data_IF_568019725373
#
_entry.id   IF_568019725373
#
_cell.length_a   1.000
_cell.length_b   1.000
_cell.length_c   1.000
_cell.angle_alpha   90.00
_cell.angle_beta   90.00
_cell.angle_gamma   90.00
#
_symmetry.space_group_name_H-M   'P 1'
#
loop_
_entity.id
_entity.type
_entity.pdbx_description
1 polymer ?
#
# COMPACT_ATOMS: atom_id res chain seq x y z
N UNK A 1 3.92 -29.14 -17.56
CA UNK A 1 2.17 -27.83 -16.64
C UNK A 1 2.68 -26.74 -17.94
N UNK A 2 1.32 -26.49 -18.60
CA UNK A 2 1.81 -25.38 -19.39
C UNK A 2 1.45 -23.73 -18.12
N UNK A 3 2.08 -23.12 -18.59
CA UNK A 3 1.93 -21.53 -17.78
C UNK A 3 0.40 -20.92 -17.46
N UNK A 4 -0.10 -21.16 -16.74
CA UNK A 4 -1.34 -19.93 -16.45
C UNK A 4 -1.54 -18.80 -16.89
N UNK A 5 -1.95 -18.48 -18.34
CA UNK A 5 -2.14 -16.65 -18.15
C UNK A 5 -2.41 -15.99 -17.69
N UNK A 6 -1.87 -15.06 -17.29
CA UNK A 6 -2.33 -13.49 -16.63
C UNK A 6 -3.55 -13.36 -16.76
N UNK A 7 -4.04 -12.44 -15.50
CA UNK A 7 -5.62 -12.23 -15.67
C UNK A 7 -5.60 -10.88 -16.61
N UNK A 8 -4.33 -10.17 -16.73
CA UNK A 8 -3.78 -9.02 -18.35
C UNK A 8 -4.54 -9.89 -19.44
N UNK A 9 -3.90 -11.00 -19.62
CA UNK A 9 -3.74 -11.85 -20.93
C UNK A 9 -5.22 -12.34 -21.25
N UNK A 10 -6.22 -12.90 -20.06
CA UNK A 10 -7.26 -13.29 -20.68
C UNK A 10 -7.69 -11.79 -20.55
N UNK A 11 -7.96 -10.95 -20.17
CA UNK A 11 -8.50 -9.40 -20.32
C UNK A 11 -8.60 -8.88 -21.68
N UNK A 12 -7.40 -8.80 -22.36
CA UNK A 12 -6.89 -8.53 -23.62
C UNK A 12 -7.34 -9.13 -24.43
N UNK A 13 -7.86 -10.72 -24.73
CA UNK A 13 -8.73 -11.20 -25.62
C UNK A 13 -10.27 -11.18 -25.50
N UNK A 14 -10.88 -10.66 -24.52
CA UNK A 14 -12.39 -10.64 -24.51
C UNK A 14 -12.74 -8.74 -24.73
N UNK A 15 -11.63 -7.88 -24.18
CA UNK A 15 -11.01 -6.32 -24.52
C UNK A 15 -11.25 -6.09 -26.37
N UNK A 16 -10.78 -6.72 -27.03
CA UNK A 16 -10.08 -6.47 -28.43
C UNK A 16 -11.61 -6.95 -29.52
N UNK A 17 -12.53 -7.90 -28.55
CA UNK A 17 -13.84 -7.89 -29.33
C UNK A 17 -15.04 -7.05 -29.20
N UNK A 18 -14.52 -6.02 -28.20
CA UNK A 18 -16.18 -4.88 -27.71
C UNK A 18 -15.05 -3.57 -28.02
N UNK A 19 -14.74 -3.17 -28.60
CA UNK A 19 -14.20 -1.89 -29.11
C UNK A 19 -14.91 -1.58 -30.25
N UNK A 20 -15.92 -0.90 -30.05
CA UNK A 20 -16.98 0.22 -31.10
C UNK A 20 -15.07 1.02 -31.52
N UNK A 21 -15.58 0.91 -32.82
CA UNK A 21 -14.05 2.02 -33.60
C UNK A 21 -15.09 3.12 -33.75
N UNK A 22 -14.56 4.01 -32.32
CA UNK A 22 -14.90 4.91 -31.87
C UNK A 22 -13.42 6.09 -31.93
N UNK A 23 -13.87 7.39 -32.64
CA UNK A 23 -12.62 7.95 -32.88
C UNK A 23 -12.17 8.46 -31.14
N UNK A 24 -10.80 8.05 -31.19
CA UNK A 24 -10.18 8.14 -30.22
C UNK A 24 -10.15 9.74 -29.56
N UNK A 25 -10.95 10.83 -30.30
CA UNK A 25 -11.35 12.15 -30.04
C UNK A 25 -12.44 12.05 -28.68
N UNK A 26 -13.67 10.93 -28.97
CA UNK A 26 -14.37 10.80 -27.75
C UNK A 26 -14.21 9.92 -26.80
N UNK A 27 -13.07 8.67 -26.87
CA UNK A 27 -12.69 7.90 -25.79
C UNK A 27 -11.59 8.58 -24.70
N UNK A 28 -10.49 9.15 -25.01
CA UNK A 28 -9.40 9.77 -24.43
C UNK A 28 -9.63 10.90 -23.98
N UNK A 29 -9.69 10.96 -22.51
CA UNK A 29 -9.95 12.13 -21.89
C UNK A 29 -8.55 13.09 -22.10
N UNK A 30 -7.34 12.51 -22.25
CA UNK A 30 -6.19 13.67 -23.17
C UNK A 30 -6.25 14.14 -24.67
N UNK A 31 -7.17 13.37 -25.49
CA UNK A 31 -7.62 13.73 -26.92
C UNK A 31 -8.26 14.42 -27.07
N UNK A 32 -9.38 14.94 -26.05
CA UNK A 32 -10.65 15.31 -26.04
C UNK A 32 -10.13 16.98 -25.69
N UNK A 33 -9.40 17.11 -24.86
CA UNK A 33 -8.37 18.50 -24.06
C UNK A 33 -7.99 18.95 -25.40
N UNK A 34 -7.32 17.93 -26.43
CA UNK A 34 -7.01 18.83 -27.42
C UNK A 34 -7.80 19.59 -28.89
N UNK A 35 -8.81 19.21 -28.43
CA UNK A 35 -10.00 19.84 -29.84
C UNK A 35 -10.25 21.69 -29.49
N UNK A 36 -10.02 22.16 -30.45
CA UNK A 36 -10.68 23.58 -30.05
C UNK A 36 -12.13 23.96 -29.81
N UNK A 37 -12.87 23.23 -30.50
CA UNK A 37 -14.35 22.93 -29.57
C UNK A 37 -14.27 22.01 -29.01
N UNK A 38 -14.13 22.42 -27.44
CA UNK A 38 -14.27 22.00 -26.61
C UNK A 38 -15.81 22.51 -25.54
N UNK A 39 -17.16 21.78 -25.47
CA UNK A 39 -18.13 22.47 -24.79
C UNK A 39 -17.42 23.04 -23.69
N UNK A 40 -18.14 23.87 -23.24
CA UNK A 40 -17.50 24.60 -21.99
C UNK A 40 -18.12 24.06 -20.76
N UNK A 41 -17.05 23.25 -20.01
CA UNK A 41 -16.61 22.47 -19.35
C UNK A 41 -17.11 23.21 -17.78
N UNK A 42 -18.60 23.04 -17.52
CA UNK A 42 -18.98 23.70 -15.91
C UNK A 42 -17.97 23.98 -15.19
N UNK A 43 -17.59 25.49 -14.31
CA UNK A 43 -16.31 25.76 -13.35
C UNK A 43 -16.14 24.75 -12.45
N UNK A 44 -15.27 23.64 -12.13
CA UNK A 44 -14.92 22.76 -10.67
C UNK A 44 -15.53 24.01 -9.58
N UNK A 45 -16.99 22.91 -8.99
CA UNK A 45 -16.86 23.72 -7.70
C UNK A 45 -15.55 23.91 -6.33
N UNK A 46 -15.57 25.20 -6.38
CA UNK A 46 -14.67 26.00 -5.16
C UNK A 46 -14.53 24.99 -3.78
N UNK A 47 -15.86 23.91 -3.73
CA UNK A 47 -15.90 23.42 -2.55
C UNK A 47 -15.79 21.99 -2.54
N UNK A 48 -14.83 21.26 -1.81
CA UNK A 48 -14.37 19.94 -1.72
C UNK A 48 -16.06 19.07 -1.29
N UNK A 49 -16.33 18.29 -2.32
CA UNK A 49 -17.34 17.49 -1.73
C UNK A 49 -16.99 16.29 -0.73
N UNK A 50 -17.62 16.60 0.34
CA UNK A 50 -17.56 15.22 1.35
C UNK A 50 -17.10 13.96 1.10
N UNK A 51 -16.34 12.89 1.81
CA UNK A 51 -16.52 12.04 1.52
C UNK A 51 -17.77 10.87 1.45
N UNK A 52 -17.87 10.46 0.90
CA UNK A 52 -18.84 8.96 0.68
C UNK A 52 -19.06 8.21 2.18
N UNK A 53 -17.80 7.97 2.66
CA UNK A 53 -17.76 7.29 3.93
C UNK A 53 -18.25 8.26 5.42
N UNK A 54 -17.82 9.61 5.27
CA UNK A 54 -18.11 10.79 6.09
C UNK A 54 -19.41 11.04 5.71
N UNK A 55 -20.43 11.07 4.94
CA UNK A 55 -22.09 11.60 4.46
C UNK A 55 -22.81 9.77 5.42
N UNK A 56 -22.14 8.59 5.21
CA UNK A 56 -23.04 7.13 5.55
C UNK A 56 -22.43 7.79 7.28
N UNK A 57 -21.70 7.83 7.56
CA UNK A 57 -21.16 8.34 9.18
C UNK A 57 -22.41 9.28 9.72
N UNK A 58 -22.74 10.51 8.91
CA UNK A 58 -23.28 11.66 9.28
C UNK A 58 -25.00 10.86 9.42
N UNK A 59 -25.48 10.16 8.06
CA UNK A 59 -26.50 9.92 8.31
C UNK A 59 -26.69 8.81 8.89
N UNK A 60 -26.08 7.76 9.28
CA UNK A 60 -26.41 6.79 10.39
C UNK A 60 -26.29 7.52 12.15
N UNK A 61 -25.27 8.40 12.14
CA UNK A 61 -25.09 9.22 13.32
C UNK A 61 -25.71 10.37 13.57
N UNK A 62 -25.84 10.97 13.13
CA UNK A 62 -26.07 12.42 12.68
C UNK A 62 -24.97 13.06 12.15
N UNK A 63 -25.26 14.27 12.06
CA UNK A 63 -23.84 15.14 12.25
C UNK A 63 -23.63 15.89 14.36
N UNK A 64 -22.08 15.02 13.92
CA UNK A 64 -21.27 15.29 15.85
C UNK A 64 -21.44 17.54 16.00
N UNK A 65 -22.23 17.45 16.60
CA UNK A 65 -22.27 19.00 17.35
C UNK A 65 -20.32 19.19 17.57
N UNK A 66 -19.65 19.68 17.34
CA UNK A 66 -18.08 19.33 17.86
C UNK A 66 -17.60 19.94 19.07
N UNK A 67 -18.43 19.57 20.29
CA UNK A 67 -17.90 19.87 21.40
C UNK A 67 -17.17 18.26 22.47
N UNK A 68 -16.20 18.21 21.67
CA UNK A 68 -15.34 17.38 22.04
C UNK A 68 -14.36 17.80 23.28
N UNK A 69 -15.17 17.91 24.38
CA UNK A 69 -13.75 18.80 25.14
C UNK A 69 -12.71 18.20 25.73
N UNK A 70 -11.73 18.54 25.64
CA UNK A 70 -10.48 18.05 25.98
C UNK A 70 -10.13 18.57 27.26
N UNK A 71 -9.35 17.69 28.46
CA UNK A 71 -9.01 17.35 29.37
C UNK A 71 -8.57 18.77 29.79
N UNK A 72 -8.12 19.59 29.78
CA UNK A 72 -7.12 21.06 29.25
C UNK A 72 -8.52 22.18 29.34
N UNK A 73 -9.70 21.32 28.80
CA UNK A 73 -10.92 22.71 28.65
C UNK A 73 -11.55 22.21 29.67
N UNK A 74 -11.70 21.44 30.20
CA UNK A 74 -12.07 21.27 32.01
C UNK A 74 -11.62 21.77 32.67
N UNK A 75 -11.81 22.60 33.72
CA UNK A 75 -10.28 23.11 34.82
C UNK A 75 -10.11 21.71 35.89
N UNK A 76 -9.98 21.01 35.50
CA UNK A 76 -9.79 19.89 36.28
C UNK A 76 -8.43 19.94 36.81
N UNK A 77 -7.60 20.08 38.01
CA UNK A 77 -6.61 20.00 38.56
C UNK A 77 -5.63 18.74 38.64
N UNK A 78 -4.58 18.92 37.74
CA UNK A 78 -3.15 17.63 37.27
C UNK A 78 -3.28 17.34 38.27
N UNK A 79 -3.65 15.85 38.74
CA UNK A 79 -2.80 14.77 39.34
C UNK A 79 -1.61 14.66 39.53
N UNK A 80 -0.98 14.75 40.12
CA UNK A 80 0.66 14.29 40.68
C UNK A 80 0.87 13.00 39.47
N UNK A 81 1.81 12.87 38.40
CA UNK A 81 2.17 11.98 37.94
C UNK A 81 3.46 11.54 38.31
N UNK A 82 3.59 10.09 38.22
CA UNK A 82 5.01 9.43 38.68
C UNK A 82 5.95 9.57 37.47
N UNK A 83 7.07 10.44 37.69
CA UNK A 83 8.01 10.73 37.14
C UNK A 83 9.07 9.14 36.29
N UNK A 84 8.62 8.98 35.54
CA UNK A 84 9.22 7.88 35.02
C UNK A 84 11.00 8.22 34.64
N UNK A 85 11.54 7.43 35.22
CA UNK A 85 12.93 7.53 35.58
C UNK A 85 13.43 7.10 34.39
N UNK A 86 14.35 8.14 32.85
CA UNK A 86 14.63 7.39 31.39
C UNK A 86 15.10 8.79 30.94
N UNK A 87 16.05 8.32 30.28
CA UNK A 87 16.79 9.49 29.41
C UNK A 87 15.55 9.11 28.25
N UNK A 88 15.00 10.23 27.63
CA UNK A 88 14.44 10.43 26.86
C UNK A 88 15.57 10.85 25.62
N UNK A 89 15.17 9.40 24.72
CA UNK A 89 15.96 9.63 23.28
C UNK A 89 15.51 11.13 22.47
N UNK A 90 16.55 11.56 22.71
CA UNK A 90 16.54 12.81 21.82
C UNK A 90 15.85 12.49 20.44
N UNK A 91 14.45 12.97 19.71
CA UNK A 91 14.55 12.74 18.52
C UNK A 91 15.27 13.76 17.75
N UNK A 92 16.43 13.15 16.63
CA UNK A 92 17.21 13.94 15.95
C UNK A 92 16.63 15.34 15.01
N UNK A 93 17.09 16.76 14.66
CA UNK A 93 16.50 17.34 13.65
C UNK A 93 15.73 16.67 12.28
N UNK A 94 14.55 17.42 11.95
CA UNK A 94 13.93 17.17 10.78
C UNK A 94 14.34 17.31 9.93
N UNK A 95 14.66 16.39 8.86
CA UNK A 95 15.41 16.31 7.57
C UNK A 95 17.03 16.27 7.67
N UNK A 96 17.74 16.29 8.56
CA UNK A 96 19.14 15.45 8.93
C UNK A 96 18.68 14.36 9.64
N UNK A 97 19.51 13.27 8.81
CA UNK A 97 19.10 11.77 8.75
C UNK A 97 20.61 11.02 9.18
N UNK A 98 20.94 11.03 10.60
CA UNK A 98 22.16 10.56 10.50
C UNK A 98 22.32 9.26 10.17
N UNK A 99 23.60 8.62 10.27
CA UNK A 99 23.75 6.94 9.53
C UNK A 99 23.92 6.66 11.28
N UNK A 100 22.97 5.53 11.48
CA UNK A 100 22.21 4.36 12.38
C UNK A 100 23.85 3.98 13.41
N UNK A 101 23.75 4.14 14.45
CA UNK A 101 24.96 3.49 15.00
C UNK A 101 25.42 1.88 14.64
N UNK A 102 24.03 1.08 14.47
CA UNK A 102 23.60 -0.35 14.62
C UNK A 102 24.28 0.08 12.36
N UNK A 103 24.62 0.49 12.12
CA UNK A 103 24.92 0.28 10.42
C UNK A 103 26.36 0.32 10.12
N UNK A 104 27.18 -0.27 11.04
CA UNK A 104 28.70 -0.56 11.05
C UNK A 104 29.49 -0.40 9.67
N UNK A 105 28.12 -0.95 8.33
CA UNK A 105 29.17 -1.05 6.99
C UNK A 105 29.29 0.55 6.51
N UNK A 106 28.04 0.89 6.63
CA UNK A 106 28.38 2.96 5.76
C UNK A 106 28.98 3.40 6.88
N UNK A 107 29.03 3.70 8.04
CA UNK A 107 29.66 4.16 8.98
C UNK A 107 31.73 3.43 8.36
N UNK A 108 32.13 2.62 8.73
CA UNK A 108 32.95 2.03 7.70
C UNK A 108 33.66 2.43 6.61
N UNK A 109 32.83 2.29 5.46
CA UNK A 109 32.70 3.17 4.21
C UNK A 109 32.99 4.30 4.16
N UNK A 110 32.33 5.42 5.00
CA UNK A 110 32.26 6.90 5.42
C UNK A 110 33.39 7.01 5.72
N UNK A 111 34.24 6.66 6.78
CA UNK A 111 35.21 6.64 7.65
C UNK A 111 36.25 6.78 6.42
N UNK A 112 36.62 5.31 6.24
CA UNK A 112 37.63 5.28 5.30
C UNK A 112 37.38 6.42 4.00
N UNK A 113 36.62 6.23 3.07
CA UNK A 113 36.70 7.53 2.08
C UNK A 113 37.00 9.38 2.09
N UNK A 114 36.28 9.18 3.75
CA UNK A 114 37.55 11.00 4.21
C UNK A 114 38.25 10.81 4.50
N UNK A 115 39.05 9.51 5.10
CA UNK A 115 40.48 9.73 5.57
C UNK A 115 41.24 9.74 3.95
N UNK A 116 40.46 8.62 3.12
CA UNK A 116 41.68 9.02 1.62
C UNK A 116 41.43 10.01 0.63
N UNK A 117 40.91 10.81 1.14
CA UNK A 117 40.78 12.54 0.74
C UNK A 117 41.26 13.46 1.35
N UNK A 118 41.30 13.12 2.84
CA UNK A 118 42.10 14.41 3.52
C UNK A 118 43.73 13.82 4.22
N UNK A 119 43.92 12.46 4.04
CA UNK A 119 44.84 11.70 4.79
C UNK A 119 45.79 11.71 3.01
N UNK A 120 46.90 13.36 3.17
CA UNK A 120 47.86 13.19 2.63
C UNK A 120 49.39 12.13 2.51
N UNK A 121 48.94 10.79 2.59
CA UNK A 121 50.21 9.77 3.19
C UNK A 121 50.52 9.55 2.12
N UNK A 122 51.66 9.23 2.15
CA UNK A 122 53.21 9.08 0.87
C UNK A 122 52.92 7.55 1.20
N UNK A 123 52.36 7.01 0.46
CA UNK A 123 51.91 5.32 -0.20
C UNK A 123 52.58 4.85 -0.88
N UNK A 124 53.01 3.81 -1.09
CA UNK A 124 53.17 3.06 -2.59
C UNK A 124 51.90 2.92 -3.52
N UNK A 125 52.15 2.42 -4.31
CA UNK A 125 51.13 2.43 -5.71
C UNK A 125 50.03 1.27 -5.36
N UNK A 126 50.35 0.16 -4.98
CA UNK A 126 49.62 -1.06 -4.61
C UNK A 126 49.27 -0.79 -3.26
N UNK A 127 49.37 -0.04 -2.45
CA UNK A 127 48.81 0.34 -0.51
C UNK A 127 47.59 1.06 -1.48
N UNK A 128 47.73 2.43 -2.21
CA UNK A 128 47.00 3.12 -2.61
C UNK A 128 45.60 1.81 -3.31
N UNK A 129 46.43 0.86 -4.24
CA UNK A 129 45.08 0.05 -4.87
C UNK A 129 43.95 -0.38 -3.87
N UNK A 130 45.16 -1.52 -3.14
CA UNK A 130 43.95 -1.87 -2.12
C UNK A 130 43.27 -1.49 -1.44
N UNK A 131 43.61 0.06 -0.78
CA UNK A 131 42.79 1.15 -0.31
C UNK A 131 41.48 1.21 -1.15
N UNK A 132 41.62 1.34 -2.26
CA UNK A 132 40.59 2.25 -3.14
C UNK A 132 39.94 0.80 -3.85
N UNK A 133 39.98 -0.80 -3.55
CA UNK A 133 39.27 -1.40 -3.97
C UNK A 133 38.81 -2.24 -2.45
N UNK A 134 39.11 -1.81 -1.32
CA UNK A 134 38.56 -2.54 0.06
C UNK A 134 37.35 -0.99 -0.17
N UNK A 135 37.54 0.11 -0.61
CA UNK A 135 36.76 1.17 -0.38
C UNK A 135 35.17 0.69 -1.57
N UNK A 136 35.53 0.06 -2.63
CA UNK A 136 34.59 -0.33 -4.15
C UNK A 136 33.86 -1.58 -3.27
N UNK A 137 34.89 -2.52 -2.42
CA UNK A 137 34.19 -3.98 -1.85
C UNK A 137 33.01 -3.28 -1.20
N UNK A 138 33.53 -2.36 -0.16
CA UNK A 138 32.40 -1.88 1.15
C UNK A 138 31.21 -1.47 0.31
N UNK A 139 31.21 -0.68 -0.84
CA UNK A 139 30.63 0.30 -1.22
C UNK A 139 29.76 -0.97 -2.31
N UNK A 140 30.03 -2.11 -2.93
CA UNK A 140 29.44 -2.91 -3.37
C UNK A 140 28.59 -3.74 -2.25
N UNK A 141 29.15 -4.29 -1.36
CA UNK A 141 28.12 -4.23 -0.31
C UNK A 141 27.31 -3.84 0.59
N UNK A 142 27.27 -2.47 0.43
CA UNK A 142 26.03 -1.40 1.02
C UNK A 142 24.74 -1.39 -0.09
N UNK A 143 25.13 -1.85 -1.37
CA UNK A 143 24.62 -1.73 -2.81
C UNK A 143 23.38 -2.90 -2.62
N UNK A 144 24.22 -4.34 -1.93
CA UNK A 144 23.70 -5.29 -2.20
C UNK A 144 22.51 -5.33 -1.20
N UNK A 145 22.87 -5.09 0.16
CA UNK A 145 22.26 -4.83 0.98
C UNK A 145 20.61 -4.24 0.79
N UNK A 146 21.32 -2.79 0.19
CA UNK A 146 20.58 -1.61 -0.14
C UNK A 146 19.15 -2.73 -1.37
N UNK A 147 19.42 -3.64 -1.97
CA UNK A 147 18.84 -4.54 -3.18
C UNK A 147 18.14 -5.24 -1.90
N UNK A 148 18.42 -5.83 -1.58
CA UNK A 148 17.86 -7.22 -0.48
C UNK A 148 16.98 -7.11 0.28
N UNK A 149 17.32 -5.69 0.76
CA UNK A 149 16.20 -4.91 1.20
C UNK A 149 15.00 -4.69 0.63
N UNK A 150 15.23 -4.01 -0.85
CA UNK A 150 14.11 -3.46 -1.65
C UNK A 150 13.61 -4.71 -1.95
N UNK A 151 14.11 -5.66 -2.52
CA UNK A 151 13.67 -7.25 -2.89
C UNK A 151 12.29 -8.13 -1.37
N UNK A 152 13.08 -7.85 -0.39
CA UNK A 152 12.08 -7.68 0.72
C UNK A 152 10.73 -7.75 0.89
N UNK A 153 11.23 -6.18 0.66
CA UNK A 153 9.96 -5.32 0.88
C UNK A 153 8.86 -5.30 0.17
N UNK A 154 9.47 -5.88 -1.58
CA UNK A 154 8.72 -6.56 -2.49
C UNK A 154 7.74 -7.82 -2.33
N UNK A 155 8.61 -8.45 -2.00
CA UNK A 155 8.54 -9.86 -1.39
C UNK A 155 7.31 -9.78 -0.12
N UNK A 156 7.56 -8.99 1.20
CA UNK A 156 6.64 -9.28 1.81
C UNK A 156 5.31 -8.50 1.49
N UNK A 157 5.13 -8.04 0.40
CA UNK A 157 4.12 -7.03 -0.27
C UNK A 157 3.29 -8.18 -1.06
N UNK A 158 4.14 -8.48 -1.45
CA UNK A 158 3.40 -9.75 -2.82
C UNK A 158 2.69 -10.71 -1.61
N UNK A 159 3.47 -11.15 -0.60
CA UNK A 159 2.99 -12.59 -0.11
C UNK A 159 1.50 -11.72 1.22
N UNK A 160 1.87 -10.30 2.08
CA UNK A 160 0.63 -9.73 2.44
C UNK A 160 -0.87 -10.20 1.55
N UNK A 161 -0.60 -9.33 -0.02
CA UNK A 161 -1.82 -9.57 -0.86
C UNK A 161 -2.34 -10.83 -0.80
N UNK A 162 -1.36 -11.80 -1.34
CA UNK A 162 -1.64 -13.19 -1.15
C UNK A 162 -2.23 -13.91 -0.17
N UNK A 163 -2.21 -13.59 0.99
CA UNK A 163 -2.50 -13.88 2.85
C UNK A 163 -3.96 -13.27 2.46
N UNK A 164 -4.10 -11.84 1.87
CA UNK A 164 -4.92 -11.37 2.06
C UNK A 164 -6.31 -11.72 1.25
N UNK A 165 -5.99 -11.97 0.27
CA UNK A 165 -7.19 -12.60 -0.94
C UNK A 165 -7.37 -13.97 -0.52
N UNK A 166 -6.53 -14.58 0.21
CA UNK A 166 -6.38 -16.23 0.29
C UNK A 166 -7.83 -15.75 1.58
N UNK A 167 -7.16 -15.63 2.63
CA UNK A 167 -8.37 -15.20 3.52
C UNK A 167 -9.73 -14.33 3.13
N UNK A 168 -9.99 -13.98 2.28
CA UNK A 168 -11.18 -13.32 1.85
C UNK A 168 -11.35 -14.44 0.99
N UNK A 169 -11.08 -15.26 0.42
CA UNK A 169 -11.85 -16.42 -0.55
C UNK A 169 -12.09 -17.46 0.48
N UNK A 170 -11.01 -18.39 1.49
CA UNK A 170 -12.08 -18.79 2.77
C UNK A 170 -12.90 -18.40 3.67
N UNK A 171 -13.03 -16.68 3.45
CA UNK A 171 -14.08 -16.38 4.56
C UNK A 171 -15.42 -16.03 3.27
N UNK A 172 -15.12 -16.06 2.23
CA UNK A 172 -16.86 -16.49 1.28
C UNK A 172 -16.92 -18.06 1.14
N UNK A 173 -15.71 -18.71 1.05
CA UNK A 173 -16.30 -20.10 1.12
C UNK A 173 -17.05 -20.48 2.37
N UNK A 174 -16.35 -19.90 3.26
CA UNK A 174 -17.17 -20.44 4.38
C UNK A 174 -18.89 -20.05 4.77
N UNK A 175 -18.85 -18.21 4.49
CA UNK A 175 -19.96 -18.05 4.21
C UNK A 175 -21.19 -18.34 3.57
N UNK A 176 -20.68 -18.88 2.13
CA UNK A 176 -21.48 -19.68 1.20
C UNK A 176 -22.11 -21.02 1.62
N UNK A 177 -20.76 -21.65 2.71
CA UNK A 177 -21.29 -22.77 3.37
C UNK A 177 -22.81 -22.92 4.36
N UNK A 178 -22.14 -21.82 4.99
CA UNK A 178 -22.74 -21.73 5.95
C UNK A 178 -24.57 -21.06 5.89
N UNK A 179 -24.56 -20.08 4.32
CA UNK A 179 -25.76 -19.88 3.75
C UNK A 179 -26.39 -21.15 2.91
N UNK A 180 -25.79 -22.26 2.59
CA UNK A 180 -26.46 -23.03 2.39
C UNK A 180 -27.17 -24.18 3.25
N UNK A 181 -26.39 -24.41 3.92
CA UNK A 181 -26.66 -24.87 5.90
C UNK A 181 -27.64 -24.45 5.98
N UNK A 182 -28.17 -23.02 6.38
CA UNK A 182 -29.12 -22.26 6.83
C UNK A 182 -30.63 -22.51 5.94
N UNK A 183 -30.67 -22.43 4.61
CA UNK A 183 -31.37 -23.10 3.28
C UNK A 183 -31.53 -24.50 3.80
N UNK A 184 -30.85 -25.32 4.39
CA UNK A 184 -31.41 -26.29 4.06
C UNK A 184 -32.13 -27.08 5.44
N UNK A 185 -31.46 -26.10 6.62
CA UNK A 185 -32.14 -25.95 7.67
C UNK A 185 -33.41 -25.38 7.87
N UNK A 186 -34.26 -24.28 6.72
CA UNK A 186 -35.32 -23.29 7.00
C UNK A 186 -36.28 -24.28 6.17
N UNK A 187 -36.15 -24.56 4.98
CA UNK A 187 -36.05 -25.82 4.30
C UNK A 187 -37.32 -27.41 4.94
N UNK A 188 -36.01 -27.82 5.85
CA UNK A 188 -36.70 -28.70 6.64
C UNK A 188 -37.82 -28.60 7.82
N UNK A 189 -37.98 -26.73 8.13
CA UNK A 189 -39.16 -26.40 8.74
C UNK A 189 -40.05 -25.88 8.55
N UNK A 190 -40.57 -25.47 7.27
CA UNK A 190 -41.49 -25.32 6.57
C UNK A 190 -42.53 -26.29 6.21
N UNK A 191 -43.60 -27.27 6.64
CA UNK A 191 -44.45 -28.17 5.94
C UNK A 191 -44.78 -28.52 4.68
N UNK A 192 -44.87 -26.99 4.13
CA UNK A 192 -46.11 -27.00 2.84
C UNK A 192 -45.32 -26.63 1.41
N UNK A 193 -44.14 -27.02 0.95
CA UNK A 193 -43.24 -26.18 -0.15
C UNK A 193 -42.74 -27.50 -0.63
N UNK A 194 -43.35 -27.93 -1.73
CA UNK A 194 -42.90 -29.52 -2.86
C UNK A 194 -42.09 -28.44 -3.45
N UNK A 195 -40.68 -29.67 -3.05
CA UNK A 195 -39.31 -29.51 -4.05
C UNK A 195 -39.53 -29.28 -6.02
N UNK A 196 -40.02 -28.37 -6.79
CA UNK A 196 -39.66 -27.69 -7.92
C UNK A 196 -38.28 -28.55 -8.73
N UNK A 197 -38.57 -30.23 -8.99
CA UNK A 197 -37.68 -30.56 -10.00
C UNK A 197 -37.01 -29.72 -11.29
N UNK A 198 -35.78 -29.94 -11.06
CA UNK A 198 -35.24 -29.34 -12.28
C UNK A 198 -35.53 -30.07 -13.24
N UNK A 199 -35.89 -29.71 -14.47
CA UNK A 199 -36.00 -30.27 -16.06
C UNK A 199 -34.43 -29.22 -16.65
N UNK A 200 -33.59 -30.26 -17.48
CA UNK A 200 -33.17 -30.11 -18.57
C UNK A 200 -33.69 -30.31 -19.59
N UNK A 201 -34.08 -29.28 -20.53
CA UNK A 201 -34.16 -28.68 -21.93
C UNK A 201 -32.77 -28.79 -23.01
N UNK A 202 -32.67 -30.04 -23.76
CA UNK A 202 -31.83 -30.27 -24.69
C UNK A 202 -32.27 -29.16 -25.83
N UNK A 203 -31.67 -28.14 -26.53
CA UNK A 203 -31.91 -27.04 -27.35
C UNK A 203 -30.54 -27.33 -28.35
#
# INVERSE_FOLDING_TARGET
MAPRQSKTAKRSKSQNKTRTVESEVFSDSKARNLLESQPKLTPKSTVKKISKKVQRKIALYGAKNGKEYREDQLDIPILNKAVTPGVKAKRGKKGKKFVSDSDVLTMTRLVKSINDKFDTINESKLEKAKRLEEIRELKRKELDRKEQEKKNKLEGKKEEIKNKASAARLARRKNAKAARKADDQDESNQPDRKKKKKSVSFA
#
